data_IF_359484019338
#
_entry.id   IF_359484019338
#
_cell.length_a   1.000
_cell.length_b   1.000
_cell.length_c   1.000
_cell.angle_alpha   90.00
_cell.angle_beta   90.00
_cell.angle_gamma   90.00
#
_symmetry.space_group_name_H-M   'P 1'
#
loop_
_entity.id
_entity.type
_entity.pdbx_description
1 polymer ?
#
# COMPACT_ATOMS: atom_id res chain seq x y z
N UNK A 1 1.68 -26.81 21.72
CA UNK A 1 2.76 -26.92 20.35
C UNK A 1 3.21 -26.15 20.07
N UNK A 2 4.65 -25.57 20.14
CA UNK A 2 5.29 -24.56 19.20
C UNK A 2 4.74 -24.15 17.87
N UNK A 3 4.04 -22.99 18.29
CA UNK A 3 3.60 -22.09 17.01
C UNK A 3 5.18 -21.98 15.76
N UNK A 4 4.40 -22.73 14.60
CA UNK A 4 5.58 -22.89 13.83
C UNK A 4 5.85 -21.48 13.57
N UNK A 5 6.56 -20.49 13.40
CA UNK A 5 6.97 -19.07 13.11
C UNK A 5 6.93 -19.19 11.41
N UNK A 6 6.30 -18.60 10.86
CA UNK A 6 6.19 -18.72 9.50
C UNK A 6 7.75 -17.35 8.38
N UNK A 7 8.14 -16.37 9.30
CA UNK A 7 8.86 -15.48 9.35
C UNK A 7 10.58 -15.98 10.37
N UNK A 8 11.74 -15.64 9.76
CA UNK A 8 12.89 -15.93 9.94
C UNK A 8 13.17 -15.12 11.30
N UNK A 9 12.20 -14.36 11.91
CA UNK A 9 12.54 -13.32 13.31
C UNK A 9 11.42 -13.28 13.67
N UNK A 10 11.52 -13.20 15.18
CA UNK A 10 11.23 -13.02 16.28
C UNK A 10 11.16 -12.29 17.13
N UNK A 11 10.62 -10.99 17.99
CA UNK A 11 11.03 -10.08 18.87
C UNK A 11 9.39 -10.17 19.98
N UNK A 12 9.65 -9.78 20.84
CA UNK A 12 9.03 -9.13 21.76
C UNK A 12 8.15 -8.25 22.02
N UNK A 13 7.01 -7.63 21.86
CA UNK A 13 6.56 -6.63 22.05
C UNK A 13 6.69 -5.52 22.58
N UNK A 14 7.05 -5.82 24.19
CA UNK A 14 8.54 -5.13 24.56
C UNK A 14 9.73 -4.41 23.76
N UNK A 15 10.46 -5.22 23.30
CA UNK A 15 11.34 -4.83 22.54
C UNK A 15 10.96 -4.01 21.06
N UNK A 16 9.91 -4.54 20.56
CA UNK A 16 8.99 -3.63 19.43
C UNK A 16 8.62 -2.16 19.75
N UNK A 17 8.00 -2.44 21.30
CA UNK A 17 7.59 -0.63 21.58
C UNK A 17 8.77 0.08 21.81
N UNK A 18 10.02 -0.46 22.18
CA UNK A 18 10.64 0.07 22.54
C UNK A 18 11.10 0.87 21.09
N UNK A 19 11.61 0.23 19.91
CA UNK A 19 12.31 1.16 18.74
C UNK A 19 11.47 0.01 17.50
N UNK A 20 9.87 0.73 16.89
CA UNK A 20 9.13 -0.33 15.89
C UNK A 20 10.13 -0.16 14.87
N UNK A 21 10.35 0.33 14.59
CA UNK A 21 10.58 1.32 13.09
C UNK A 21 11.70 0.72 12.98
N UNK A 22 13.03 1.03 13.88
CA UNK A 22 14.53 0.76 14.29
C UNK A 22 14.60 -1.25 13.97
N UNK A 23 13.57 -2.38 14.49
CA UNK A 23 12.80 -3.46 14.52
C UNK A 23 12.55 -3.68 13.07
N UNK A 24 11.86 -3.01 12.44
CA UNK A 24 11.50 -2.96 10.88
C UNK A 24 12.40 -2.51 9.83
N UNK A 25 13.17 -1.29 10.48
CA UNK A 25 14.01 -1.85 9.08
C UNK A 25 15.51 -2.58 8.92
N UNK A 26 15.31 -3.78 10.24
CA UNK A 26 16.43 -4.63 10.04
C UNK A 26 16.31 -5.60 9.10
N UNK A 27 14.74 -5.89 8.45
CA UNK A 27 14.69 -6.62 7.59
C UNK A 27 13.58 -6.20 6.22
N UNK A 28 14.32 -6.69 5.07
CA UNK A 28 13.75 -5.98 3.77
C UNK A 28 13.04 -6.57 3.17
N UNK A 29 13.06 -8.08 3.23
CA UNK A 29 12.24 -8.50 2.63
C UNK A 29 11.14 -9.60 3.41
N UNK A 30 10.94 -9.29 4.83
CA UNK A 30 10.75 -10.73 5.77
C UNK A 30 9.59 -10.32 6.55
N UNK A 31 8.79 -10.58 7.09
CA UNK A 31 7.86 -10.34 8.28
C UNK A 31 8.77 -10.60 9.44
N UNK A 32 8.42 -9.88 10.93
CA UNK A 32 8.77 -10.03 11.77
C UNK A 32 7.59 -10.33 12.62
N UNK A 33 7.22 -11.69 13.48
CA UNK A 33 6.66 -12.12 14.49
C UNK A 33 6.81 -11.18 15.43
N UNK A 34 6.09 -11.04 15.96
CA UNK A 34 6.16 -9.75 17.73
C UNK A 34 4.87 -10.36 18.33
N UNK A 35 6.05 -11.29 19.72
CA UNK A 35 5.19 -12.05 20.19
C UNK A 35 5.28 -11.27 22.26
N UNK A 36 4.20 -11.90 22.84
CA UNK A 36 3.65 -12.05 24.23
C UNK A 36 3.59 -13.31 24.91
N UNK A 37 4.33 -13.55 26.17
CA UNK A 37 4.32 -14.55 26.67
C UNK A 37 4.50 -15.95 25.87
N UNK A 38 5.48 -15.63 24.75
CA UNK A 38 5.84 -16.79 23.76
C UNK A 38 4.68 -17.34 22.75
N UNK A 39 3.32 -15.84 22.62
CA UNK A 39 2.31 -16.43 21.47
C UNK A 39 2.53 -15.43 20.44
N UNK A 40 2.64 -15.92 19.81
CA UNK A 40 2.17 -14.54 18.27
C UNK A 40 1.91 -13.40 18.44
N UNK A 41 1.17 -12.20 18.92
CA UNK A 41 0.43 -11.78 18.54
C UNK A 41 -0.09 -11.06 16.98
N UNK A 42 1.03 -10.56 16.34
CA UNK A 42 1.11 -10.34 15.03
C UNK A 42 2.21 -10.36 14.68
N UNK A 43 1.94 -9.89 12.94
CA UNK A 43 3.01 -9.67 11.87
C UNK A 43 3.52 -8.76 11.51
N UNK A 44 4.65 -7.56 11.41
CA UNK A 44 4.78 -6.57 10.98
C UNK A 44 5.73 -7.05 9.69
N UNK A 45 5.75 -5.96 8.63
CA UNK A 45 6.62 -5.55 7.92
C UNK A 45 6.62 -4.36 7.41
N UNK A 46 8.06 -4.35 6.11
CA UNK A 46 8.30 -3.38 5.77
C UNK A 46 6.90 -2.61 5.21
N UNK A 47 6.75 -1.37 4.57
CA UNK A 47 5.67 -0.86 3.99
C UNK A 47 5.41 -1.20 3.00
N UNK A 48 6.91 -1.12 1.65
CA UNK A 48 7.07 -2.12 0.30
C UNK A 48 6.19 -3.32 0.28
N UNK A 49 6.87 -3.53 0.88
CA UNK A 49 6.38 -5.53 1.05
C UNK A 49 4.82 -5.74 1.25
N UNK A 50 4.14 -4.70 2.10
CA UNK A 50 2.81 -4.67 2.75
C UNK A 50 1.49 -4.07 1.26
N UNK A 51 2.27 -3.14 0.28
CA UNK A 51 1.80 -2.41 -0.70
C UNK A 51 2.13 -3.40 -1.79
N UNK A 52 2.80 -4.42 -2.13
CA UNK A 52 3.33 -5.29 -2.84
C UNK A 52 2.31 -6.80 -2.56
N UNK A 53 1.76 -7.11 -1.53
CA UNK A 53 1.13 -8.14 -1.04
C UNK A 53 -0.15 -7.65 -1.08
N UNK A 54 -0.61 -6.64 -1.09
CA UNK A 54 -1.93 -6.20 -0.99
C UNK A 54 -2.04 -5.75 -2.37
N UNK A 55 -1.82 -5.08 -3.16
CA UNK A 55 -1.40 -5.40 -5.16
C UNK A 55 -1.71 -6.61 -5.41
N UNK A 56 -0.95 -7.75 -4.67
CA UNK A 56 -0.75 -8.96 -5.38
C UNK A 56 -2.11 -9.74 -5.38
N UNK A 57 -2.53 -9.73 -3.98
CA UNK A 57 -4.10 -9.73 -3.94
C UNK A 57 -5.15 -9.34 -4.26
N UNK A 58 -5.15 -8.34 -4.56
CA UNK A 58 -6.10 -7.21 -5.40
C UNK A 58 -6.04 -7.95 -6.37
N UNK A 59 -5.08 -8.07 -6.91
CA UNK A 59 -4.42 -8.49 -8.69
C UNK A 59 -5.05 -10.21 -9.06
N UNK A 60 -5.00 -11.21 -7.65
CA UNK A 60 -5.75 -12.21 -7.95
C UNK A 60 -6.74 -12.67 -7.57
N UNK A 61 -7.69 -11.36 -7.05
CA UNK A 61 -8.93 -11.44 -6.52
C UNK A 61 -9.82 -10.81 -7.48
N UNK A 62 -9.11 -9.86 -8.20
CA UNK A 62 -9.79 -9.59 -9.75
C UNK A 62 -9.87 -10.76 -10.75
N UNK A 63 -9.17 -12.01 -10.46
CA UNK A 63 -9.41 -13.13 -11.13
C UNK A 63 -8.65 -12.67 -12.95
N UNK A 64 -9.69 -13.01 -13.93
CA UNK A 64 -9.04 -13.14 -14.95
C UNK A 64 -10.03 -11.81 -16.26
N UNK A 65 -10.22 -10.63 -15.04
CA UNK A 65 -10.69 -9.76 -15.68
C UNK A 65 -9.50 -8.87 -16.23
N UNK A 66 -9.58 -9.25 -17.63
CA UNK A 66 -9.12 -8.62 -18.45
C UNK A 66 -9.16 -6.88 -18.11
N UNK A 67 -8.41 -5.82 -17.78
CA UNK A 67 -8.64 -4.56 -17.69
C UNK A 67 -9.20 -4.03 -18.58
N UNK A 68 -10.70 -4.28 -19.04
CA UNK A 68 -11.30 -3.34 -20.29
C UNK A 68 -10.93 -2.09 -20.18
N UNK A 69 -9.99 -1.28 -20.27
CA UNK A 69 -10.56 -0.08 -20.98
C UNK A 69 -11.33 0.06 -22.09
N UNK A 70 -12.62 -0.56 -22.03
CA UNK A 70 -13.35 0.70 -22.51
C UNK A 70 -13.41 1.98 -21.26
N UNK A 71 -13.10 2.77 -22.16
CA UNK A 71 -13.05 4.55 -21.77
C UNK A 71 -14.91 4.39 -20.83
N UNK A 72 -15.23 3.82 -19.95
CA UNK A 72 -16.13 4.44 -19.64
C UNK A 72 -16.69 5.52 -19.40
N UNK A 73 -16.79 6.04 -19.92
CA UNK A 73 -17.91 7.56 -20.01
C UNK A 73 -18.55 7.59 -18.47
N UNK A 74 -17.66 8.43 -17.44
CA UNK A 74 -18.36 8.81 -16.42
C UNK A 74 -19.88 9.03 -16.79
N UNK A 75 -20.50 8.34 -16.97
CA UNK A 75 -22.10 8.78 -16.17
C UNK A 75 -22.38 9.43 -15.94
N UNK A 76 -21.54 10.81 -15.48
CA UNK A 76 -21.95 11.63 -14.74
C UNK A 76 -23.41 12.06 -15.51
N UNK A 77 -24.36 12.19 -14.77
CA UNK A 77 -25.78 12.94 -15.83
C UNK A 77 -25.38 13.80 -16.56
N UNK A 78 -26.14 13.80 -17.55
CA UNK A 78 -25.83 14.53 -18.83
C UNK A 78 -25.36 15.95 -18.79
N UNK A 79 -25.81 16.69 -17.85
CA UNK A 79 -25.15 18.30 -17.50
C UNK A 79 -23.57 18.70 -17.01
N UNK A 80 -23.09 17.97 -17.06
CA UNK A 80 -21.23 17.79 -16.78
C UNK A 80 -20.51 16.95 -18.04
N UNK A 81 -20.42 18.20 -18.53
CA UNK A 81 -19.45 17.74 -20.08
C UNK A 81 -17.77 17.32 -19.47
N UNK A 82 -17.59 15.70 -19.27
CA UNK A 82 -16.32 15.63 -19.26
C UNK A 82 -15.17 16.18 -19.63
N UNK A 83 -15.28 16.54 -20.59
CA UNK A 83 -14.53 17.48 -21.83
C UNK A 83 -13.87 18.30 -20.92
N UNK A 84 -14.61 19.49 -20.29
CA UNK A 84 -14.47 20.42 -19.33
C UNK A 84 -13.76 20.30 -17.79
N UNK A 85 -14.12 18.70 -17.76
CA UNK A 85 -13.43 18.09 -16.48
C UNK A 85 -12.19 18.02 -16.63
N UNK A 86 -11.90 17.16 -17.38
CA UNK A 86 -10.81 16.47 -17.83
C UNK A 86 -10.10 17.64 -18.02
N UNK A 87 -10.35 18.75 -19.15
CA UNK A 87 -9.21 20.04 -19.32
C UNK A 87 -8.88 20.54 -17.88
N UNK A 88 -10.56 21.27 -17.26
CA UNK A 88 -9.41 21.83 -15.73
C UNK A 88 -8.63 20.65 -14.97
N UNK A 89 -8.58 19.64 -14.99
CA UNK A 89 -7.35 18.72 -14.48
C UNK A 89 -6.34 18.46 -15.11
N UNK A 90 -6.35 18.93 -16.23
CA UNK A 90 -4.92 19.23 -17.23
C UNK A 90 -3.99 20.22 -16.76
N UNK A 91 -4.95 21.47 -17.03
CA UNK A 91 -4.78 22.87 -16.44
C UNK A 91 -4.16 22.80 -15.28
N UNK A 92 -4.51 22.16 -14.08
CA UNK A 92 -4.70 22.31 -12.82
C UNK A 92 -3.55 21.71 -12.63
N UNK A 93 -2.79 20.36 -13.48
CA UNK A 93 -1.59 19.68 -13.20
C UNK A 93 -0.54 19.92 -13.76
N UNK A 94 -0.57 21.00 -14.85
CA UNK A 94 0.32 21.92 -15.51
C UNK A 94 0.73 23.19 -14.65
N UNK A 95 -0.21 24.19 -14.11
CA UNK A 95 -0.27 24.89 -13.38
C UNK A 95 1.02 24.30 -12.12
N UNK A 96 0.23 23.12 -11.21
CA UNK A 96 0.97 22.81 -10.54
C UNK A 96 2.76 22.19 -10.55
N UNK A 97 3.21 21.79 -11.94
CA UNK A 97 4.63 21.82 -12.54
C UNK A 97 5.38 22.70 -12.20
N UNK A 98 4.26 24.18 -12.91
CA UNK A 98 5.01 25.27 -13.02
C UNK A 98 5.38 26.62 -11.80
N UNK A 99 4.72 26.40 -10.96
CA UNK A 99 4.80 26.74 -9.70
C UNK A 99 6.19 25.98 -8.52
N UNK A 100 6.76 25.05 -9.02
CA UNK A 100 7.93 24.30 -8.30
C UNK A 100 9.01 24.63 -9.19
N UNK A 101 8.77 26.12 -9.95
CA UNK A 101 10.74 26.43 -10.03
C UNK A 101 10.58 27.81 -10.21
N UNK A 102 10.67 28.07 -9.14
CA UNK A 102 11.49 29.31 -8.55
C UNK A 102 11.00 29.67 -7.28
N UNK A 103 12.65 29.34 -6.35
CA UNK A 103 13.42 30.25 -5.50
C UNK A 103 13.98 31.71 -5.71
#
# INVERSE_FOLDING_TARGET
>A
MPQKNICTRTISIEKFKANPVEEIAQVVDDAIAITSDNETLFYAVPTELYEEMVAFCEYTQRGTTEQKNVPDRFSLDETQDTDQFVEKLAEKIQKKSNDDECL
#
